data_IF_953653802818
#
_entry.id   IF_953653802818
#
_cell.length_a   1.000
_cell.length_b   1.000
_cell.length_c   1.000
_cell.angle_alpha   90.00
_cell.angle_beta   90.00
_cell.angle_gamma   90.00
#
_symmetry.space_group_name_H-M   'P 1'
#
loop_
_entity.id
_entity.type
_entity.pdbx_description
1 polymer ?
#
# COMPACT_ATOMS: atom_id res chain seq x y z
N UNK A 1 -11.52 53.82 -12.79
CA UNK A 1 -11.83 52.92 -11.44
C UNK A 1 -12.15 51.80 -12.31
N UNK A 2 -11.50 50.66 -12.82
CA UNK A 2 -12.52 49.37 -13.15
C UNK A 2 -12.67 48.33 -11.98
N UNK A 3 -13.82 48.37 -11.60
CA UNK A 3 -14.65 47.48 -11.14
C UNK A 3 -14.64 46.32 -11.30
N UNK A 4 -13.60 45.54 -11.09
CA UNK A 4 -13.25 43.92 -11.20
C UNK A 4 -14.44 43.21 -10.49
N UNK A 5 -15.37 43.02 -10.76
CA UNK A 5 -16.16 41.96 -10.42
C UNK A 5 -16.01 40.86 -9.69
N UNK A 6 -15.58 40.13 -8.88
CA UNK A 6 -15.48 38.92 -8.29
C UNK A 6 -16.28 37.90 -9.17
N UNK A 7 -15.27 36.97 -9.73
CA UNK A 7 -15.95 36.12 -10.65
C UNK A 7 -16.68 35.11 -9.46
N UNK A 8 -17.85 35.18 -9.32
CA UNK A 8 -18.44 34.60 -8.14
C UNK A 8 -18.79 32.81 -8.94
N UNK A 9 -18.88 33.05 -10.16
CA UNK A 9 -18.96 31.66 -10.92
C UNK A 9 -17.88 30.52 -11.00
N UNK A 10 -17.07 31.13 -11.47
CA UNK A 10 -15.12 30.44 -10.60
C UNK A 10 -15.48 29.85 -9.34
N UNK A 11 -15.57 31.30 -8.60
CA UNK A 11 -15.29 30.70 -6.93
C UNK A 11 -16.52 29.35 -6.50
N UNK A 12 -17.86 29.21 -7.10
CA UNK A 12 -18.93 28.41 -7.41
C UNK A 12 -18.34 27.11 -7.66
N UNK A 13 -17.56 27.25 -8.84
CA UNK A 13 -16.73 25.79 -9.58
C UNK A 13 -15.93 25.28 -8.79
N UNK A 14 -15.38 26.26 -8.30
CA UNK A 14 -13.92 25.75 -7.50
C UNK A 14 -14.24 25.16 -5.72
N UNK A 15 -15.57 25.74 -5.19
CA UNK A 15 -16.22 25.42 -4.09
C UNK A 15 -16.76 24.29 -4.49
N UNK A 16 -17.42 23.61 -5.55
CA UNK A 16 -17.85 22.39 -5.81
C UNK A 16 -17.14 21.08 -6.43
N UNK A 17 -15.60 22.07 -6.90
CA UNK A 17 -14.81 20.71 -6.64
C UNK A 17 -14.17 20.52 -6.02
N UNK A 18 -13.92 21.11 -5.02
CA UNK A 18 -13.13 20.74 -3.60
C UNK A 18 -14.26 19.81 -3.04
N UNK A 19 -15.50 20.07 -3.07
CA UNK A 19 -17.00 19.12 -2.47
C UNK A 19 -16.50 17.63 -3.08
N UNK A 20 -16.67 17.65 -4.38
CA UNK A 20 -16.30 16.71 -5.47
C UNK A 20 -14.77 15.88 -4.57
N UNK A 21 -13.94 16.62 -4.53
CA UNK A 21 -12.56 15.23 -4.12
C UNK A 21 -12.94 15.37 -2.61
N UNK A 22 -13.48 16.19 -1.76
CA UNK A 22 -13.63 15.61 -0.57
C UNK A 22 -14.88 14.27 -0.22
N UNK A 23 -15.52 14.11 -1.09
CA UNK A 23 -16.29 13.22 -1.32
C UNK A 23 -16.03 11.85 -1.85
N UNK A 24 -15.16 12.26 -3.13
CA UNK A 24 -14.27 11.28 -3.88
C UNK A 24 -13.43 10.61 -2.83
N UNK A 25 -12.58 11.15 -2.04
CA UNK A 25 -11.85 10.87 -0.60
C UNK A 25 -12.59 10.25 0.34
N UNK A 26 -13.82 10.70 0.86
CA UNK A 26 -14.70 9.52 1.35
C UNK A 26 -15.22 8.30 1.08
N UNK A 27 -16.02 8.37 -0.02
CA UNK A 27 -16.48 7.55 -0.63
C UNK A 27 -15.09 6.12 -1.21
N UNK A 28 -13.87 6.91 -0.97
CA UNK A 28 -12.47 6.26 -1.36
C UNK A 28 -11.96 5.50 -0.05
N UNK A 29 -11.68 6.14 1.00
CA UNK A 29 -12.27 5.77 2.39
C UNK A 29 -13.18 4.79 2.85
N UNK A 30 -14.57 4.62 2.41
CA UNK A 30 -15.23 3.79 2.27
C UNK A 30 -14.63 2.27 1.70
N UNK A 31 -15.10 2.47 0.27
CA UNK A 31 -14.56 1.31 -0.26
C UNK A 31 -13.27 0.58 0.06
N UNK A 32 -12.21 1.80 0.47
CA UNK A 32 -11.29 0.93 1.00
C UNK A 32 -11.12 0.38 2.27
N UNK A 33 -11.98 0.79 3.16
CA UNK A 33 -12.31 0.28 4.16
C UNK A 33 -11.34 0.61 5.23
N UNK A 34 -10.91 2.00 4.88
CA UNK A 34 -10.19 2.88 5.98
C UNK A 34 -11.79 3.60 6.87
N UNK A 35 -12.35 2.73 7.93
CA UNK A 35 -13.03 3.33 8.92
C UNK A 35 -12.31 4.19 9.81
N UNK A 36 -12.32 5.21 10.16
CA UNK A 36 -12.13 5.77 11.28
C UNK A 36 -13.12 5.12 12.40
N UNK A 37 -12.33 5.25 13.60
CA UNK A 37 -12.82 4.96 14.41
C UNK A 37 -12.49 3.20 14.87
N UNK A 38 -11.65 2.93 16.06
CA UNK A 38 -11.41 1.70 16.64
C UNK A 38 -13.02 0.66 16.91
N UNK A 39 -12.90 -0.38 16.50
CA UNK A 39 -12.17 -1.91 17.04
C UNK A 39 -11.65 -3.14 15.98
N UNK A 40 -10.70 -2.68 14.98
CA UNK A 40 -10.51 -3.56 13.92
C UNK A 40 -8.84 -4.07 14.19
N UNK A 41 -8.68 -4.15 15.48
CA UNK A 41 -6.55 -4.57 15.41
C UNK A 41 -6.43 -5.86 15.24
N UNK A 42 -7.62 -6.95 15.15
CA UNK A 42 -7.24 -8.31 14.40
C UNK A 42 -7.84 -8.59 13.21
N UNK A 43 -9.18 -7.58 12.96
CA UNK A 43 -9.60 -8.07 11.76
C UNK A 43 -8.67 -7.15 10.44
N UNK A 44 -8.10 -6.23 10.85
CA UNK A 44 -7.14 -5.45 9.74
C UNK A 44 -5.71 -5.73 9.59
N UNK A 45 -5.47 -6.99 10.56
CA UNK A 45 -3.83 -7.84 10.61
C UNK A 45 -4.55 -8.85 9.54
N UNK A 46 -5.54 -9.34 9.88
CA UNK A 46 -5.88 -10.44 8.98
C UNK A 46 -6.13 -9.63 7.51
N UNK A 47 -6.90 -8.77 7.28
CA UNK A 47 -7.38 -8.08 6.30
C UNK A 47 -5.95 -7.79 5.20
N UNK A 48 -4.82 -7.94 5.84
CA UNK A 48 -3.76 -7.36 5.00
C UNK A 48 -2.58 -8.25 5.10
N UNK A 49 -2.30 -9.27 4.51
CA UNK A 49 -0.73 -10.22 4.83
C UNK A 49 0.20 -9.13 4.87
N UNK A 50 0.69 -9.38 5.19
CA UNK A 50 2.06 -9.03 5.98
C UNK A 50 2.62 -8.90 5.26
N UNK A 51 3.56 -7.53 4.91
CA UNK A 51 5.04 -7.08 3.83
C UNK A 51 5.50 -8.32 3.96
N UNK A 52 6.68 -8.77 2.99
CA UNK A 52 7.56 -9.13 2.58
C UNK A 52 8.77 -9.63 4.07
N UNK A 53 9.27 -7.97 4.35
CA UNK A 53 9.89 -7.67 5.50
C UNK A 53 9.52 -7.93 6.46
N UNK A 54 8.07 -7.90 7.02
CA UNK A 54 7.05 -8.41 8.04
C UNK A 54 7.10 -10.05 8.37
N UNK A 55 7.08 -10.73 6.87
CA UNK A 55 6.83 -12.31 6.76
C UNK A 55 7.94 -12.55 7.39
N UNK A 56 9.45 -12.50 7.04
CA UNK A 56 10.60 -12.96 7.40
C UNK A 56 11.13 -12.34 8.97
N UNK A 57 10.71 -11.33 9.60
CA UNK A 57 10.66 -11.24 11.04
C UNK A 57 10.03 -11.93 12.03
N UNK A 58 8.54 -12.12 11.11
CA UNK A 58 7.89 -13.05 12.18
C UNK A 58 8.23 -14.62 12.10
N UNK A 59 9.07 -15.06 10.97
CA UNK A 59 9.71 -16.47 11.40
C UNK A 59 10.97 -16.67 12.36
N UNK A 60 10.45 -17.70 12.70
CA UNK A 60 11.72 -18.82 13.83
C UNK A 60 12.96 -18.36 13.35
N UNK A 61 14.45 -18.40 14.16
CA UNK A 61 15.88 -18.06 13.61
C UNK A 61 16.03 -19.54 12.93
N UNK A 62 16.20 -20.62 13.10
CA UNK A 62 16.02 -22.02 12.45
C UNK A 62 15.29 -21.93 11.07
N UNK A 63 13.66 -21.86 11.52
CA UNK A 63 12.90 -21.69 9.62
C UNK A 63 13.51 -20.69 9.28
N UNK A 64 14.51 -19.28 9.51
CA UNK A 64 14.68 -18.43 8.63
C UNK A 64 15.12 -18.58 7.60
N UNK A 65 16.53 -19.33 8.03
CA UNK A 65 17.27 -19.82 7.50
C UNK A 65 16.81 -21.24 6.23
N UNK A 66 16.24 -21.98 5.96
CA UNK A 66 15.28 -22.52 5.19
C UNK A 66 14.81 -21.75 4.58
N UNK A 67 13.89 -20.60 5.19
CA UNK A 67 12.92 -19.85 3.78
C UNK A 67 13.75 -18.94 3.21
N UNK A 68 14.89 -18.21 3.65
CA UNK A 68 16.07 -17.54 3.13
C UNK A 68 16.66 -17.98 1.74
N UNK A 69 16.60 -19.03 1.92
CA UNK A 69 17.42 -19.93 0.65
C UNK A 69 16.64 -20.00 -0.24
N UNK A 70 15.21 -20.58 -0.29
CA UNK A 70 13.80 -20.92 -0.87
C UNK A 70 13.39 -19.36 -1.36
N UNK A 71 13.25 -18.36 -0.23
CA UNK A 71 13.05 -16.88 -0.95
C UNK A 71 14.25 -16.49 -1.76
N UNK A 72 15.12 -16.92 -1.81
CA UNK A 72 16.21 -16.36 -2.70
C UNK A 72 15.61 -16.55 -3.87
N UNK A 73 15.27 -17.02 -4.72
CA UNK A 73 14.94 -17.16 -6.16
C UNK A 73 13.63 -16.51 -6.36
N UNK A 74 12.68 -16.29 -5.44
CA UNK A 74 11.69 -15.54 -5.96
C UNK A 74 11.80 -14.13 -5.49
N UNK A 75 12.61 -14.00 -4.48
CA UNK A 75 12.94 -12.21 -4.32
C UNK A 75 13.84 -11.94 -5.81
N UNK A 76 14.73 -12.30 -6.92
CA UNK A 76 14.87 -11.96 -7.93
C UNK A 76 13.36 -12.00 -8.70
N UNK A 77 12.98 -12.15 -8.94
CA UNK A 77 11.23 -12.11 -9.19
C UNK A 77 10.75 -11.21 -8.73
N UNK A 78 10.60 -11.09 -7.58
CA UNK A 78 10.34 -10.07 -6.84
C UNK A 78 11.14 -8.65 -7.01
N UNK A 79 12.66 -8.74 -7.49
CA UNK A 79 13.10 -7.66 -7.45
C UNK A 79 12.92 -7.28 -8.95
N UNK A 80 12.77 -7.87 -9.95
CA UNK A 80 12.23 -7.25 -11.16
C UNK A 80 10.90 -6.90 -11.10
N UNK A 81 9.67 -7.42 -10.58
CA UNK A 81 8.49 -6.74 -10.81
C UNK A 81 8.52 -5.18 -9.66
N UNK A 82 8.88 -4.87 -8.96
CA UNK A 82 9.11 -4.23 -8.17
C UNK A 82 9.60 -3.24 -8.94
N UNK A 83 11.28 -3.62 -9.57
CA UNK A 83 11.49 -2.59 -10.43
C UNK A 83 10.56 -1.94 -11.62
N UNK A 84 9.67 -3.12 -12.33
CA UNK A 84 8.66 -2.42 -13.06
C UNK A 84 7.84 -1.69 -12.24
N UNK A 85 7.32 -2.06 -11.47
CA UNK A 85 6.44 -0.81 -10.55
C UNK A 85 6.75 0.19 -10.34
N UNK A 86 8.14 0.58 -9.81
CA UNK A 86 8.96 2.17 -9.76
C UNK A 86 8.90 2.72 -11.21
N UNK A 87 9.30 1.73 -12.62
CA UNK A 87 9.21 2.58 -13.53
C UNK A 87 8.05 3.14 -14.54
N UNK A 88 6.97 2.20 -13.65
CA UNK A 88 5.44 2.43 -14.47
C UNK A 88 5.30 3.73 -13.38
N UNK A 89 5.38 3.52 -12.14
CA UNK A 89 5.37 5.12 -11.58
C UNK A 89 5.73 6.16 -12.47
N UNK A 90 7.35 5.93 -12.57
CA UNK A 90 7.66 7.09 -13.13
C UNK A 90 7.25 7.42 -14.32
N UNK A 91 7.23 6.46 -15.54
CA UNK A 91 6.04 6.40 -16.50
C UNK A 91 4.79 7.52 -16.48
N UNK A 92 4.05 7.27 -15.30
CA UNK A 92 2.95 8.23 -14.95
C UNK A 92 3.14 9.28 -14.77
N UNK A 93 4.36 9.88 -13.88
CA UNK A 93 5.21 11.27 -13.37
C UNK A 93 5.21 12.09 -15.16
N UNK A 94 5.98 11.23 -15.62
CA UNK A 94 6.38 12.22 -17.14
C UNK A 94 5.34 11.83 -18.23
N UNK A 95 4.35 11.15 -17.95
CA UNK A 95 2.95 11.27 -18.97
C UNK A 95 2.23 12.36 -18.12
N UNK A 96 1.80 12.48 -16.96
CA UNK A 96 0.96 13.80 -16.65
C UNK A 96 2.32 15.37 -16.67
N UNK A 97 3.44 15.07 -16.62
CA UNK A 97 3.91 16.37 -16.86
C UNK A 97 4.04 17.16 -18.61
N UNK A 98 3.57 16.10 -19.43
CA UNK A 98 3.71 16.27 -20.83
C UNK A 98 2.77 17.51 -20.84
N UNK A 99 3.30 18.64 -21.75
CA UNK A 99 2.56 19.50 -22.51
C UNK A 99 3.05 19.26 -24.33
N UNK A 100 1.24 19.51 -25.20
CA UNK A 100 0.29 19.23 -24.59
C UNK A 100 -0.57 18.00 -23.54
N UNK A 101 -1.12 18.29 -22.42
CA UNK A 101 -2.07 17.67 -21.43
C UNK A 101 -2.72 16.14 -22.66
N UNK A 102 -2.13 15.11 -22.35
CA UNK A 102 -3.03 13.87 -22.86
C UNK A 102 -3.45 12.69 -22.18
N UNK A 103 -4.95 13.23 -21.95
CA UNK A 103 -5.71 12.26 -21.03
C UNK A 103 -5.18 10.54 -21.10
N UNK A 104 -5.32 10.23 -22.45
CA UNK A 104 -5.40 9.07 -23.04
C UNK A 104 -3.84 8.30 -22.29
N UNK A 105 -2.57 9.15 -22.52
CA UNK A 105 -1.52 8.82 -22.25
C UNK A 105 -1.77 8.01 -20.30
N UNK A 106 -2.35 9.21 -20.23
CA UNK A 106 -2.20 9.50 -18.57
C UNK A 106 -2.51 8.16 -17.81
N UNK A 107 -4.38 7.93 -18.38
CA UNK A 107 -4.91 6.88 -17.79
C UNK A 107 -4.30 5.42 -18.21
N UNK A 108 -4.00 5.25 -19.82
CA UNK A 108 -2.88 4.00 -19.46
C UNK A 108 -1.65 4.02 -19.02
N UNK A 109 -1.12 4.98 -17.97
CA UNK A 109 -0.01 4.70 -17.31
C UNK A 109 -0.28 4.16 -15.86
N UNK A 110 -1.93 5.01 -15.63
CA UNK A 110 -2.54 4.19 -14.23
C UNK A 110 -2.73 2.98 -14.29
N UNK A 111 -3.01 2.55 -15.66
CA UNK A 111 -3.42 1.19 -15.98
C UNK A 111 -2.01 -0.07 -15.79
N UNK A 112 -0.97 0.88 -16.24
CA UNK A 112 0.21 0.23 -16.12
C UNK A 112 0.53 0.28 -14.91
N UNK A 113 0.19 1.02 -13.86
CA UNK A 113 0.61 1.10 -12.52
C UNK A 113 0.36 -0.05 -11.86
N UNK A 114 -1.47 -0.10 -11.65
CA UNK A 114 -2.04 -1.56 -11.53
C UNK A 114 -1.79 -2.53 -11.92
N UNK A 115 -1.06 -2.94 -13.08
CA UNK A 115 -1.06 -4.18 -13.34
C UNK A 115 0.46 -4.91 -12.85
N UNK A 116 1.46 -3.64 -12.63
CA UNK A 116 2.62 -3.94 -12.35
C UNK A 116 2.75 -4.30 -10.84
N UNK A 117 2.06 -3.49 -10.02
CA UNK A 117 1.41 -3.29 -8.55
C UNK A 117 0.87 -4.73 -8.09
N UNK A 118 -0.04 -5.29 -8.97
CA UNK A 118 -0.74 -6.50 -9.03
C UNK A 118 0.19 -7.77 -9.44
N UNK A 119 0.75 -7.50 -10.21
CA UNK A 119 1.61 -8.79 -10.63
C UNK A 119 3.20 -8.91 -9.11
N UNK A 120 3.43 -7.39 -8.23
CA UNK A 120 4.44 -7.57 -7.59
C UNK A 120 3.35 -8.42 -6.26
N UNK A 121 2.78 -7.77 -5.97
CA UNK A 121 1.10 -8.48 -5.24
C UNK A 121 1.44 -10.34 -5.11
N UNK A 122 0.81 -10.77 -6.17
CA UNK A 122 0.94 -11.93 -6.63
C UNK A 122 2.39 -13.05 -6.37
N UNK A 123 3.44 -12.37 -7.06
CA UNK A 123 4.32 -12.71 -6.74
C UNK A 123 4.72 -13.41 -5.67
N UNK A 124 4.17 -12.31 -4.28
CA UNK A 124 4.67 -12.49 -3.05
C UNK A 124 3.92 -12.95 -2.71
N UNK A 125 2.40 -13.51 -2.81
CA UNK A 125 1.67 -13.93 -2.50
C UNK A 125 1.59 -15.80 -2.48
N UNK A 126 2.06 -15.83 -4.01
CA UNK A 126 3.01 -17.34 -4.93
C UNK A 126 4.32 -17.89 -3.47
N UNK A 127 5.09 -16.83 -3.39
CA UNK A 127 5.86 -17.09 -2.39
C UNK A 127 5.88 -17.56 -0.99
N UNK A 128 4.91 -16.67 -0.55
CA UNK A 128 4.56 -17.32 0.62
C UNK A 128 3.83 -18.58 0.42
N UNK A 129 2.73 -18.84 0.03
CA UNK A 129 2.04 -20.16 -0.44
C UNK A 129 2.90 -21.48 -0.19
N UNK A 130 4.26 -20.69 -1.41
CA UNK A 130 5.53 -22.09 -1.53
C UNK A 130 5.66 -22.39 -0.37
N UNK A 131 6.43 -20.99 0.70
CA UNK A 131 7.02 -21.40 1.66
C UNK A 131 6.44 -21.98 3.01
N UNK A 132 4.95 -21.56 3.04
CA UNK A 132 4.16 -22.53 3.93
C UNK A 132 4.14 -23.87 3.24
N UNK A 133 3.61 -24.29 1.99
CA UNK A 133 3.48 -25.44 2.07
C UNK A 133 4.63 -26.49 2.10
N UNK A 134 5.85 -25.91 2.42
CA UNK A 134 6.82 -27.01 2.59
C UNK A 134 7.45 -27.23 4.16
N UNK A 135 6.73 -25.87 4.94
CA UNK A 135 6.54 -26.17 6.60
C UNK A 135 5.82 -27.61 7.21
N UNK A 136 6.53 -28.50 7.72
CA UNK A 136 5.92 -29.04 8.64
C UNK A 136 4.41 -28.29 9.30
N UNK A 137 3.34 -29.30 9.83
CA UNK A 137 2.26 -28.94 10.13
C UNK A 137 2.18 -27.69 11.64
N UNK A 138 3.29 -28.00 12.03
CA UNK A 138 3.51 -27.84 13.53
C UNK A 138 4.45 -26.38 13.19
N UNK A 139 4.94 -26.24 12.39
CA UNK A 139 6.00 -25.09 11.81
C UNK A 139 4.82 -24.05 11.23
N UNK A 140 4.21 -24.36 10.59
CA UNK A 140 3.24 -23.60 9.55
C UNK A 140 2.42 -22.67 10.67
N UNK A 141 2.25 -23.53 11.66
CA UNK A 141 1.19 -23.09 12.72
C UNK A 141 1.40 -22.19 13.77
N UNK A 142 3.24 -22.22 13.67
CA UNK A 142 3.92 -21.44 14.50
C UNK A 142 4.06 -19.90 13.58
N UNK A 143 4.36 -20.53 12.42
CA UNK A 143 4.29 -18.91 11.65
C UNK A 143 3.14 -18.31 11.48
N UNK A 144 2.07 -18.86 11.25
CA UNK A 144 0.82 -18.04 11.20
C UNK A 144 0.61 -17.13 12.09
N UNK A 145 1.18 -18.24 13.78
CA UNK A 145 0.43 -17.39 14.70
C UNK A 145 1.02 -15.81 14.80
N UNK A 146 2.92 -16.29 14.33
CA UNK A 146 3.84 -15.11 14.69
C UNK A 146 3.31 -13.65 13.52
N UNK A 147 2.61 -14.20 12.57
CA UNK A 147 2.21 -13.20 11.33
C UNK A 147 1.01 -12.71 12.07
N UNK A 148 0.03 -13.59 13.07
CA UNK A 148 -1.17 -12.82 13.66
C UNK A 148 -1.01 -11.99 14.68
N UNK A 149 0.54 -11.94 15.39
CA UNK A 149 0.93 -11.40 16.29
C UNK A 149 1.79 -10.47 16.30
N UNK A 150 1.80 -9.53 15.40
CA UNK A 150 2.80 -8.34 14.88
C UNK A 150 2.29 -7.63 16.06
N UNK A 151 3.61 -6.83 16.58
CA UNK A 151 3.25 -5.84 17.80
C UNK A 151 2.59 -4.33 17.64
N UNK A 152 0.97 -3.73 17.77
CA UNK A 152 0.93 -2.43 17.54
C UNK A 152 2.63 -1.60 17.60
N UNK A 153 2.39 -0.95 16.63
CA UNK A 153 3.66 0.69 16.63
C UNK A 153 3.66 0.88 17.90
N UNK A 154 4.34 0.61 18.83
CA UNK A 154 4.43 1.32 20.41
C UNK A 154 4.30 2.81 19.84
N UNK A 155 3.70 4.05 19.96
CA UNK A 155 3.62 4.76 19.82
C UNK A 155 4.63 5.40 20.50
N UNK A 156 5.29 6.28 20.20
CA UNK A 156 6.14 7.70 20.55
C UNK A 156 5.63 8.06 21.61
N UNK A 157 6.85 7.82 23.07
CA UNK A 157 6.39 8.80 24.19
C UNK A 157 5.69 10.42 23.50
N UNK A 158 4.57 10.58 23.97
CA UNK A 158 3.99 11.95 23.81
C UNK A 158 5.12 13.12 24.97
N UNK A 159 6.00 13.58 24.23
CA UNK A 159 6.77 14.56 24.47
C UNK A 159 5.85 15.90 25.09
N UNK A 160 5.33 16.31 25.94
CA UNK A 160 4.68 17.05 26.36
C UNK A 160 3.57 17.18 27.71
N UNK A 161 4.07 16.48 28.81
CA UNK A 161 3.95 16.64 29.77
C UNK A 161 4.93 17.44 30.57
N UNK A 162 5.13 18.86 30.98
CA UNK A 162 5.70 19.80 31.47
C UNK A 162 5.24 21.03 31.18
N UNK A 163 4.83 21.75 31.14
CA UNK A 163 4.57 23.43 31.86
C UNK A 163 3.14 23.78 33.12
N UNK A 164 3.46 23.28 34.04
CA UNK A 164 3.41 24.18 34.74
C UNK A 164 3.84 24.52 36.27
#
# INVERSE_FOLDING_TARGET
MSSGGFPWRTALFVSLAINLVLVSLAIGAAASGARLERPAQTEEALSRLPGPRAFMQALPPDARREVRRDLARSLVELRTQRRASREARLALYEAARQEPYDVARVREAFANVRAADAATAAGFQDGVATALGRLSPQDRRMALEAMMRRPQRRGAPSEGDDVE
#
